data_IF_659272263030
#
_entry.id   IF_659272263030
#
_cell.length_a   1.000
_cell.length_b   1.000
_cell.length_c   1.000
_cell.angle_alpha   90.00
_cell.angle_beta   90.00
_cell.angle_gamma   90.00
#
_symmetry.space_group_name_H-M   'P 1'
#
loop_
_entity.id
_entity.type
_entity.pdbx_description
1 polymer ?
#
# COMPACT_ATOMS: atom_id res chain seq x y z
N UNK A 1 -43.40 -44.06 17.76
CA UNK A 1 -43.42 -42.69 17.17
C UNK A 1 -41.90 -42.03 16.99
N UNK A 2 -42.17 -41.31 15.73
CA UNK A 2 -41.38 -40.98 15.28
C UNK A 2 -40.92 -39.46 14.99
N UNK A 3 -40.15 -39.18 16.16
CA UNK A 3 -39.67 -37.93 16.34
C UNK A 3 -39.56 -37.15 15.30
N UNK A 4 -40.01 -36.21 15.06
CA UNK A 4 -39.86 -35.06 13.71
C UNK A 4 -38.77 -33.81 13.87
N UNK A 5 -38.74 -33.42 15.36
CA UNK A 5 -37.25 -32.92 15.18
C UNK A 5 -35.79 -32.90 14.86
N UNK A 6 -35.93 -34.45 14.92
CA UNK A 6 -34.02 -34.89 14.39
C UNK A 6 -33.93 -34.26 12.80
N UNK A 7 -35.19 -34.84 12.02
CA UNK A 7 -34.39 -34.24 10.46
C UNK A 7 -34.17 -32.65 10.53
N UNK A 8 -34.45 -31.77 11.43
CA UNK A 8 -34.60 -30.41 11.17
C UNK A 8 -33.06 -29.71 11.18
N UNK A 9 -32.20 -30.71 12.11
CA UNK A 9 -31.40 -30.64 12.61
C UNK A 9 -30.14 -30.62 11.32
N UNK A 10 -30.22 -32.17 10.74
CA UNK A 10 -29.74 -32.44 9.70
C UNK A 10 -29.52 -31.69 8.35
N UNK A 11 -30.51 -31.07 7.96
CA UNK A 11 -30.77 -30.57 6.67
C UNK A 11 -30.56 -28.89 7.03
N UNK A 12 -30.34 -28.72 8.42
CA UNK A 12 -29.53 -27.13 8.38
C UNK A 12 -28.24 -27.13 8.63
N UNK A 13 -27.60 -28.58 9.07
CA UNK A 13 -25.79 -28.67 9.14
C UNK A 13 -25.17 -28.74 7.66
N UNK A 14 -26.38 -29.53 6.62
CA UNK A 14 -25.49 -29.92 5.37
C UNK A 14 -25.65 -28.40 4.50
N UNK A 15 -26.54 -27.33 4.75
CA UNK A 15 -27.04 -26.42 3.82
C UNK A 15 -26.35 -25.37 4.20
N UNK A 16 -25.29 -25.28 5.03
CA UNK A 16 -24.50 -24.57 5.76
C UNK A 16 -23.18 -25.00 5.31
N UNK A 17 -22.83 -25.95 4.91
CA UNK A 17 -21.37 -26.73 4.56
C UNK A 17 -21.05 -26.49 3.00
N UNK A 18 -22.53 -26.59 2.64
CA UNK A 18 -22.51 -26.68 0.97
C UNK A 18 -22.22 -24.99 0.53
N UNK A 19 -22.51 -23.99 1.21
CA UNK A 19 -22.58 -22.96 1.47
C UNK A 19 -21.08 -22.43 1.68
N UNK A 20 -20.53 -22.96 2.78
CA UNK A 20 -19.22 -22.62 3.45
C UNK A 20 -17.77 -22.72 2.26
N UNK A 21 -18.03 -24.04 1.58
CA UNK A 21 -17.07 -25.03 0.86
C UNK A 21 -16.44 -24.20 -0.57
N UNK A 22 -17.91 -23.65 -1.20
CA UNK A 22 -17.88 -22.92 -2.41
C UNK A 22 -17.30 -21.17 -1.88
N UNK A 23 -17.47 -20.79 -0.88
CA UNK A 23 -17.14 -19.64 -0.52
C UNK A 23 -15.22 -19.81 -0.21
N UNK A 24 -14.81 -20.60 0.27
CA UNK A 24 -13.43 -20.69 0.37
C UNK A 24 -12.72 -20.86 -1.06
N UNK A 25 -12.78 -22.05 -2.13
CA UNK A 25 -12.47 -22.23 -3.29
C UNK A 25 -12.80 -21.16 -4.50
N UNK A 26 -13.77 -20.62 -4.38
CA UNK A 26 -13.56 -19.24 -5.48
C UNK A 26 -13.07 -18.31 -4.91
N UNK A 27 -12.38 -17.94 -4.14
CA UNK A 27 -11.16 -16.74 -3.63
C UNK A 27 -10.35 -16.83 -4.10
N UNK A 28 -9.27 -17.99 -4.71
CA UNK A 28 -7.98 -18.04 -5.10
C UNK A 28 -7.99 -18.24 -6.56
N UNK A 29 -9.07 -18.05 -7.30
CA UNK A 29 -9.49 -17.55 -8.65
C UNK A 29 -9.41 -16.13 -8.86
N UNK A 30 -10.28 -15.46 -7.97
CA UNK A 30 -10.30 -13.72 -7.60
C UNK A 30 -9.04 -13.39 -7.78
N UNK A 31 -8.29 -13.89 -6.31
CA UNK A 31 -6.82 -13.67 -6.00
C UNK A 31 -5.85 -13.80 -7.23
N UNK A 32 -5.57 -14.13 -8.08
CA UNK A 32 -4.66 -14.87 -9.54
C UNK A 32 -5.49 -13.62 -10.13
N UNK A 33 -7.02 -13.66 -10.45
CA UNK A 33 -7.48 -12.57 -11.64
C UNK A 33 -6.64 -10.97 -10.84
N UNK A 34 -7.07 -10.84 -9.32
CA UNK A 34 -6.35 -9.30 -8.62
C UNK A 34 -4.78 -9.50 -9.02
N UNK A 35 -3.92 -10.00 -9.04
CA UNK A 35 -2.89 -10.34 -8.93
C UNK A 35 -2.35 -10.07 -10.52
N UNK A 36 -3.44 -11.01 -11.60
CA UNK A 36 -3.01 -10.79 -12.98
C UNK A 36 -3.33 -8.95 -13.38
N UNK A 37 -4.54 -8.64 -12.60
CA UNK A 37 -4.57 -6.97 -12.87
C UNK A 37 -3.21 -6.16 -12.37
N UNK A 38 -2.93 -6.35 -11.16
CA UNK A 38 -1.76 -5.46 -10.65
C UNK A 38 -0.47 -5.76 -12.02
N UNK A 39 0.44 -7.20 -12.18
CA UNK A 39 0.90 -7.47 -13.39
C UNK A 39 0.59 -7.04 -14.27
N UNK A 40 -0.44 -7.01 -15.02
CA UNK A 40 -0.74 -6.33 -16.29
C UNK A 40 -0.23 -4.82 -15.62
N UNK A 41 -0.73 -4.27 -14.83
CA UNK A 41 -0.17 -2.63 -14.58
C UNK A 41 1.17 -2.65 -14.83
N UNK A 42 1.88 -3.19 -13.82
CA UNK A 42 3.38 -3.26 -13.83
C UNK A 42 3.97 -3.48 -15.12
N UNK A 43 3.34 -4.08 -15.87
CA UNK A 43 3.72 -4.49 -17.59
C UNK A 43 3.73 -3.30 -17.93
N UNK A 44 2.53 -3.04 -18.67
CA UNK A 44 2.39 -1.40 -19.02
C UNK A 44 3.51 -0.52 -18.79
N UNK A 45 3.68 0.00 -17.44
CA UNK A 45 4.32 0.65 -16.90
C UNK A 45 5.70 0.60 -17.12
N UNK A 46 6.01 -0.85 -17.25
CA UNK A 46 7.68 -1.28 -18.22
C UNK A 46 7.70 -0.68 -19.35
N UNK A 47 6.71 -1.16 -20.03
CA UNK A 47 6.56 -0.66 -21.80
C UNK A 47 7.06 0.58 -21.65
N UNK A 48 6.65 1.51 -20.98
CA UNK A 48 5.86 3.11 -20.99
C UNK A 48 7.19 3.31 -20.55
N UNK A 49 7.94 3.00 -19.17
CA UNK A 49 9.29 3.57 -18.90
C UNK A 49 10.55 3.28 -20.11
N UNK A 50 10.09 2.58 -20.67
CA UNK A 50 11.62 1.63 -21.70
C UNK A 50 11.24 2.78 -22.52
N UNK A 51 9.37 2.78 -23.23
CA UNK A 51 9.75 3.93 -24.30
C UNK A 51 10.23 5.20 -24.32
N UNK A 52 10.05 5.90 -23.13
CA UNK A 52 9.84 6.97 -23.01
C UNK A 52 11.46 7.27 -21.97
N UNK A 53 12.18 6.11 -22.51
CA UNK A 53 13.49 5.86 -21.57
C UNK A 53 13.70 6.88 -20.22
N UNK A 54 12.79 7.00 -19.83
CA UNK A 54 12.92 7.30 -18.14
C UNK A 54 13.60 6.79 -17.11
N UNK A 55 14.88 7.76 -16.51
CA UNK A 55 15.55 6.73 -15.52
C UNK A 55 14.93 7.06 -13.97
N UNK A 56 13.88 5.71 -14.27
CA UNK A 56 12.98 5.72 -13.03
C UNK A 56 12.41 4.67 -13.30
N UNK A 57 12.74 3.80 -11.98
CA UNK A 57 12.01 1.95 -11.65
C UNK A 57 11.00 2.05 -12.27
N UNK A 58 10.42 0.79 -13.18
CA UNK A 58 8.96 0.67 -13.10
C UNK A 58 7.76 0.25 -11.80
N UNK A 59 8.41 0.24 -11.19
CA UNK A 59 8.01 0.24 -9.95
C UNK A 59 7.37 1.57 -9.13
N UNK A 60 7.93 2.58 -9.61
CA UNK A 60 7.67 3.81 -8.83
C UNK A 60 6.54 4.05 -10.21
N UNK A 61 6.73 3.84 -11.33
CA UNK A 61 5.62 4.65 -12.03
C UNK A 61 4.64 3.79 -12.40
N UNK A 62 4.33 2.47 -12.23
CA UNK A 62 3.70 0.95 -11.40
C UNK A 62 2.74 1.60 -10.58
N UNK A 63 2.96 2.45 -9.38
CA UNK A 63 2.45 2.98 -8.52
C UNK A 63 1.76 4.36 -8.88
N UNK A 64 2.22 5.43 -9.77
CA UNK A 64 1.59 6.16 -10.52
C UNK A 64 0.65 5.76 -11.24
N UNK A 65 1.00 4.75 -12.19
CA UNK A 65 0.02 4.66 -12.68
C UNK A 65 -1.17 4.11 -12.26
N UNK A 66 -1.35 3.14 -11.21
CA UNK A 66 -2.02 2.19 -10.85
C UNK A 66 -2.78 3.35 -9.54
N UNK A 67 -2.35 5.09 -9.29
CA UNK A 67 -3.13 5.86 -8.81
C UNK A 67 -4.23 6.45 -9.92
N UNK A 68 -3.22 6.90 -10.98
CA UNK A 68 -4.31 7.46 -11.59
C UNK A 68 -5.81 6.45 -11.93
N UNK A 69 -5.26 5.11 -12.57
CA UNK A 69 -6.29 4.48 -12.62
C UNK A 69 -7.59 4.08 -11.78
N UNK A 70 -7.16 4.18 -10.26
CA UNK A 70 -7.83 4.26 -9.34
C UNK A 70 -8.78 5.91 -9.32
N UNK A 71 -7.93 6.72 -9.62
CA UNK A 71 -8.44 8.22 -9.67
C UNK A 71 -9.59 8.11 -10.93
N UNK A 72 -9.30 7.53 -11.98
CA UNK A 72 -10.72 7.08 -13.10
C UNK A 72 -11.58 6.74 -12.94
N UNK A 73 -11.78 5.77 -11.72
CA UNK A 73 -12.61 4.93 -11.24
C UNK A 73 -12.86 3.73 -11.98
N UNK A 74 -11.41 4.08 -12.88
CA UNK A 74 -11.84 1.94 -13.88
C UNK A 74 -11.23 0.90 -12.92
N UNK A 75 -10.52 1.08 -11.95
CA UNK A 75 -10.24 -0.10 -11.18
C UNK A 75 -10.89 0.30 -9.29
N UNK A 76 -11.93 -0.31 -8.62
CA UNK A 76 -11.88 0.14 -7.16
C UNK A 76 -10.66 -0.76 -6.51
N UNK A 77 -10.41 -0.25 -5.52
CA UNK A 77 -9.36 -0.53 -4.50
C UNK A 77 -9.85 -1.87 -3.90
N UNK A 78 -11.16 -2.59 -3.66
CA UNK A 78 -12.02 -3.82 -3.44
C UNK A 78 -11.03 -4.39 -4.26
N UNK A 79 -11.05 -4.59 -5.66
CA UNK A 79 -10.78 -5.23 -6.75
C UNK A 79 -9.34 -5.95 -6.57
N UNK A 80 -8.39 -5.22 -5.98
CA UNK A 80 -6.64 -5.38 -5.81
C UNK A 80 -6.40 -5.74 -4.43
N UNK A 81 -7.08 -5.32 -3.14
CA UNK A 81 -6.87 -5.33 -2.17
C UNK A 81 -6.35 -6.97 -1.84
N UNK A 82 -7.12 -8.04 -2.10
CA UNK A 82 -6.61 -9.23 -1.43
C UNK A 82 -5.93 -9.94 -2.56
N UNK A 83 -4.95 -9.49 -4.01
CA UNK A 83 -4.03 -9.75 -4.63
C UNK A 83 -2.91 -9.24 -4.37
N UNK A 84 -3.07 -7.78 -3.74
CA UNK A 84 -2.06 -7.23 -3.03
C UNK A 84 -1.11 -7.85 -1.88
N UNK A 85 -2.41 -8.26 -1.11
CA UNK A 85 -1.96 -8.80 0.46
C UNK A 85 -1.31 -9.89 0.31
N UNK A 86 -1.94 -11.12 -0.85
CA UNK A 86 -1.27 -12.17 -1.29
C UNK A 86 0.17 -11.86 -1.59
N UNK A 87 0.46 -11.08 -2.40
CA UNK A 87 2.19 -10.76 -3.08
C UNK A 87 3.19 -10.44 -1.99
N UNK A 88 1.86 -9.34 -1.36
CA UNK A 88 2.61 -8.59 0.25
C UNK A 88 3.56 -10.21 0.88
N UNK A 89 2.59 -10.84 1.01
CA UNK A 89 2.90 -12.29 1.76
C UNK A 89 3.82 -13.09 1.32
N UNK A 90 4.02 -13.00 -0.11
CA UNK A 90 4.94 -14.18 -0.99
C UNK A 90 6.18 -13.33 -0.67
N UNK A 91 5.99 -11.47 -0.85
CA UNK A 91 7.24 -11.19 -0.60
C UNK A 91 8.06 -11.04 0.67
N UNK A 92 7.56 -11.44 2.04
CA UNK A 92 8.23 -12.02 2.70
C UNK A 92 8.80 -13.31 2.67
N UNK A 93 7.97 -14.36 2.22
CA UNK A 93 8.92 -15.47 1.72
C UNK A 93 10.17 -15.40 0.56
N UNK A 94 9.97 -14.35 -0.26
CA UNK A 94 11.42 -14.11 -1.43
C UNK A 94 12.01 -13.23 -0.14
N UNK A 95 12.17 -12.79 0.61
CA UNK A 95 13.10 -12.77 1.81
C UNK A 95 14.21 -13.53 2.16
N UNK A 96 13.66 -14.92 2.08
CA UNK A 96 14.74 -15.80 2.44
C UNK A 96 15.88 -16.19 1.14
N UNK A 97 15.48 -16.24 0.18
CA UNK A 97 16.40 -16.70 -0.64
C UNK A 97 17.39 -15.26 -0.87
N UNK A 98 16.36 -13.75 -0.85
CA UNK A 98 17.46 -12.91 -0.76
C UNK A 98 18.58 -12.74 0.16
N UNK A 99 18.11 -12.75 1.69
CA UNK A 99 19.08 -12.92 2.89
C UNK A 99 20.22 -13.98 2.66
N UNK A 100 20.01 -15.21 1.61
CA UNK A 100 20.77 -16.33 1.40
C UNK A 100 21.71 -16.33 0.79
N UNK A 101 21.45 -15.34 -0.38
CA UNK A 101 22.36 -14.38 -0.93
C UNK A 101 23.37 -13.50 -0.39
N UNK A 102 22.88 -12.63 0.28
CA UNK A 102 23.69 -11.36 0.62
C UNK A 102 24.66 -12.37 1.73
N UNK A 103 24.30 -13.38 2.38
CA UNK A 103 25.31 -14.21 3.42
C UNK A 103 26.54 -14.86 2.71
N UNK A 104 26.57 -14.92 1.69
CA UNK A 104 27.30 -15.93 0.84
C UNK A 104 28.76 -14.42 0.74
N UNK A 105 28.48 -13.27 0.69
CA UNK A 105 29.43 -12.33 0.67
C UNK A 105 29.62 -11.43 1.93
N UNK A 106 29.61 -12.33 3.13
CA UNK A 106 30.26 -12.18 4.39
C UNK A 106 31.27 -11.47 4.64
N UNK A 107 32.64 -11.92 4.21
CA UNK A 107 33.93 -11.40 3.78
C UNK A 107 34.01 -9.68 3.42
N UNK A 108 32.81 -9.54 2.73
CA UNK A 108 32.50 -7.83 2.47
C UNK A 108 32.38 -7.21 3.42
N UNK A 109 31.24 -7.67 4.26
CA UNK A 109 30.57 -7.26 4.96
C UNK A 109 32.01 -7.05 6.67
N UNK A 110 32.70 -7.82 6.76
CA UNK A 110 33.31 -7.72 7.85
C UNK A 110 34.57 -7.18 7.12
N UNK A 111 35.05 -6.48 6.19
CA UNK A 111 36.24 -5.75 5.48
C UNK A 111 35.75 -3.99 5.83
N UNK A 112 34.19 -4.07 5.08
CA UNK A 112 33.41 -2.65 4.63
C UNK A 112 32.51 -2.54 5.54
N UNK A 113 31.99 -3.00 6.66
CA UNK A 113 30.66 -2.89 7.52
C UNK A 113 30.17 -1.90 8.36
N UNK A 114 31.63 -1.86 8.45
CA UNK A 114 32.06 0.20 9.54
C UNK A 114 31.34 0.94 8.56
N UNK A 115 32.29 1.31 7.53
CA UNK A 115 31.49 2.10 6.71
C UNK A 115 30.13 2.01 5.86
N UNK A 116 29.69 0.71 5.95
CA UNK A 116 28.48 0.62 5.56
C UNK A 116 27.05 1.13 6.49
N UNK A 117 27.24 0.74 7.69
CA UNK A 117 26.93 1.16 9.27
C UNK A 117 26.95 2.88 9.30
N UNK A 118 28.00 3.28 9.31
CA UNK A 118 28.33 4.76 8.97
C UNK A 118 27.52 5.63 8.11
N UNK A 119 27.41 5.07 6.89
CA UNK A 119 26.60 6.08 5.57
C UNK A 119 25.17 5.69 5.85
N UNK A 120 24.66 4.15 6.36
CA UNK A 120 23.23 4.33 6.74
C UNK A 120 22.61 5.41 7.86
N UNK A 121 23.64 5.00 8.89
CA UNK A 121 22.96 6.38 10.20
C UNK A 121 22.85 7.71 9.48
N UNK A 122 24.70 7.91 8.68
CA UNK A 122 24.48 9.35 8.48
C UNK A 122 23.63 9.87 7.20
N UNK A 123 23.23 8.59 6.13
CA UNK A 123 22.15 8.89 5.03
C UNK A 123 20.45 8.91 6.12
N UNK A 124 20.51 8.51 7.02
CA UNK A 124 19.24 8.50 7.53
C UNK A 124 18.62 9.64 7.99
N UNK A 125 19.81 10.19 8.91
CA UNK A 125 20.13 11.31 9.78
C UNK A 125 19.97 12.24 8.54
N UNK A 126 20.46 12.41 7.49
CA UNK A 126 20.12 13.62 6.43
C UNK A 126 18.76 13.56 5.73
N UNK A 127 18.15 12.59 6.17
CA UNK A 127 17.11 12.60 5.19
C UNK A 127 15.45 12.54 6.49
N UNK A 128 16.04 12.64 7.71
CA UNK A 128 15.09 13.29 8.61
C UNK A 128 15.56 14.48 9.03
N UNK A 129 16.20 15.06 8.83
CA UNK A 129 16.62 16.73 8.66
C UNK A 129 16.09 17.36 7.70
N UNK A 130 16.56 16.64 6.21
CA UNK A 130 15.76 17.31 5.24
C UNK A 130 14.54 17.08 5.21
N UNK A 131 13.81 16.12 5.97
CA UNK A 131 12.09 15.73 5.76
C UNK A 131 11.79 16.80 7.11
N UNK A 132 12.54 16.81 7.96
CA UNK A 132 11.82 18.26 9.52
C UNK A 132 12.05 19.36 8.55
N UNK A 133 13.40 19.97 7.94
CA UNK A 133 13.38 21.10 7.55
C UNK A 133 12.01 21.32 6.61
N UNK A 134 11.61 20.46 5.72
CA UNK A 134 10.56 20.91 4.41
C UNK A 134 9.12 20.79 5.39
N UNK A 135 9.31 20.16 6.61
CA UNK A 135 8.25 20.30 7.44
C UNK A 135 7.75 21.42 8.27
N UNK A 136 9.28 22.25 8.75
CA UNK A 136 9.31 23.17 9.44
C UNK A 136 9.04 24.01 8.41
N UNK A 137 9.26 24.83 6.92
CA UNK A 137 9.19 25.15 6.34
C UNK A 137 7.48 24.93 5.45
N UNK A 138 6.96 23.96 5.56
CA UNK A 138 5.80 24.19 5.04
C UNK A 138 4.77 24.88 6.31
N UNK A 139 5.02 24.32 7.88
CA UNK A 139 4.61 24.71 9.24
C UNK A 139 4.67 26.72 8.91
N UNK A 140 5.76 26.85 8.30
CA UNK A 140 6.32 28.86 8.55
C UNK A 140 5.59 28.91 7.32
N UNK A 141 4.84 28.78 6.61
CA UNK A 141 3.64 28.64 5.43
C UNK A 141 2.80 28.94 5.28
N UNK A 142 2.47 27.90 6.22
CA UNK A 142 0.35 27.37 7.08
C UNK A 142 0.75 28.56 7.92
N UNK A 143 1.17 28.79 8.33
CA UNK A 143 1.04 30.04 9.85
C UNK A 143 1.17 31.34 9.07
N UNK A 144 1.51 31.79 8.36
CA UNK A 144 0.50 32.99 7.17
C UNK A 144 -0.64 32.94 6.81
N UNK A 145 -0.93 31.80 6.36
CA UNK A 145 -2.29 31.40 5.82
C UNK A 145 -2.98 31.22 7.14
N UNK A 146 -2.94 30.79 8.00
CA UNK A 146 -4.08 30.75 9.11
C UNK A 146 -4.36 32.45 10.08
N UNK A 147 -3.43 32.85 9.58
CA UNK A 147 -3.89 34.20 10.44
C UNK A 147 -4.97 34.56 9.67
N UNK A 148 -4.61 34.88 8.38
CA UNK A 148 -5.70 35.68 7.49
C UNK A 148 -7.16 35.21 7.87
N UNK A 149 -7.17 33.68 8.16
CA UNK A 149 -8.68 32.96 8.10
C UNK A 149 -8.93 33.20 9.72
N UNK A 150 -8.28 33.75 10.68
CA UNK A 150 -8.78 33.67 11.93
C UNK A 150 -9.45 35.42 12.30
N UNK A 151 -9.04 36.38 11.36
CA UNK A 151 -9.53 37.85 11.29
C UNK A 151 -10.54 37.71 10.80
N UNK A 152 -10.82 37.02 10.07
CA UNK A 152 -12.32 36.97 8.56
C UNK A 152 -13.61 36.49 9.95
N UNK A 153 -12.71 35.19 10.59
CA UNK A 153 -13.78 34.89 11.56
C UNK A 153 -14.60 35.87 12.77
N UNK A 154 -13.65 36.09 12.74
CA UNK A 154 -13.51 37.29 14.63
C UNK A 154 -14.29 38.38 13.44
N UNK A 155 -14.07 38.94 12.65
CA UNK A 155 -14.87 40.05 11.72
C UNK A 155 -16.42 39.66 11.94
N UNK A 156 -16.72 38.67 11.21
CA UNK A 156 -17.99 37.99 10.88
C UNK A 156 -18.55 37.70 12.16
N UNK A 157 -18.22 37.00 13.55
CA UNK A 157 -18.83 37.07 14.35
C UNK A 157 -18.88 38.64 15.29
N UNK A 158 -18.09 39.22 14.82
CA UNK A 158 -18.36 40.63 15.36
C UNK A 158 -19.29 41.49 14.62
N UNK A 159 -19.24 41.32 13.69
CA UNK A 159 -21.08 41.61 12.54
C UNK A 159 -22.18 41.15 13.26
N UNK A 160 -22.16 40.06 13.71
CA UNK A 160 -23.38 38.83 13.68
C UNK A 160 -24.11 39.42 14.91
N UNK A 161 -22.74 39.38 15.87
CA UNK A 161 -23.27 40.54 17.38
C UNK A 161 -23.65 41.73 17.47
N UNK A 162 -23.89 42.12 16.64
CA UNK A 162 -24.12 43.91 15.82
C UNK A 162 -25.03 44.02 15.10
N UNK A 163 -25.81 43.02 14.36
CA UNK A 163 -27.36 42.75 13.67
C UNK A 163 -28.44 42.28 14.87
#
# INVERSE_FOLDING_TARGET
MRNPNIRLSLSFVDEKKLTLQKFYRQSWLHVLMQCAIIAAVWYCAEILVELLHLPVSSGVLGMFLMLILLMSGAIKVNWVRLGAKFVLGELVLMFIPLMMSILQYKALFVSKGWQLMLTIILSTAMVMLSSALTFIMGRRLQRRLYRHQIHKAQLNLKNDNNA
#
